data_IF_515130638237
#
_entry.id   IF_515130638237
#
_cell.length_a   1.000
_cell.length_b   1.000
_cell.length_c   1.000
_cell.angle_alpha   90.00
_cell.angle_beta   90.00
_cell.angle_gamma   90.00
#
_symmetry.space_group_name_H-M   'P 1'
#
loop_
_entity.id
_entity.type
_entity.pdbx_description
1 polymer ?
#
# COMPACT_ATOMS: atom_id res chain seq x y z
N UNK A 1 2.16 16.56 45.43
CA UNK A 1 2.00 16.96 44.22
C UNK A 1 2.81 15.77 43.46
N UNK A 2 1.88 14.71 42.75
CA UNK A 2 2.13 13.69 42.41
C UNK A 2 1.72 13.80 40.68
N UNK A 3 3.06 13.38 40.13
CA UNK A 3 2.81 13.30 38.93
C UNK A 3 2.37 12.41 37.97
N UNK A 4 0.85 12.62 37.47
CA UNK A 4 0.23 11.85 36.73
C UNK A 4 0.75 11.23 35.93
N UNK A 5 0.63 9.43 35.35
CA UNK A 5 1.55 9.38 34.75
C UNK A 5 0.70 8.69 33.35
N UNK A 6 0.12 9.89 32.46
CA UNK A 6 -0.74 9.67 31.43
C UNK A 6 0.24 10.26 30.15
N UNK A 7 1.38 9.74 29.92
CA UNK A 7 1.70 9.27 28.00
C UNK A 7 1.16 7.77 28.03
N UNK A 8 -0.06 7.83 27.70
CA UNK A 8 -0.39 6.44 26.73
C UNK A 8 0.47 6.66 25.69
N UNK A 9 0.67 5.77 24.86
CA UNK A 9 1.65 6.39 23.99
C UNK A 9 0.37 6.68 22.67
N UNK A 10 0.50 7.39 22.41
CA UNK A 10 -0.08 7.61 20.73
C UNK A 10 0.31 6.83 19.79
N UNK A 11 -0.21 5.67 19.64
CA UNK A 11 -0.23 4.86 18.24
C UNK A 11 0.62 5.72 17.48
N UNK A 12 1.49 5.41 16.50
CA UNK A 12 1.90 6.30 14.86
C UNK A 12 0.22 6.51 14.03
N UNK A 13 0.09 7.35 13.42
CA UNK A 13 -0.85 6.91 12.67
C UNK A 13 -0.63 5.58 11.39
N UNK A 14 0.71 5.91 11.43
CA UNK A 14 1.02 4.96 9.97
C UNK A 14 0.76 2.99 11.03
N UNK A 15 1.00 3.30 12.06
CA UNK A 15 1.07 1.66 13.00
C UNK A 15 -0.86 1.28 13.05
N UNK A 16 -1.17 2.53 13.15
CA UNK A 16 -2.82 2.35 13.46
C UNK A 16 -3.77 1.75 11.89
N UNK A 17 -2.60 2.58 10.35
CA UNK A 17 -2.95 2.17 9.15
C UNK A 17 -2.86 0.74 9.36
N UNK A 18 -1.95 0.18 9.36
CA UNK A 18 -1.33 -1.03 9.26
C UNK A 18 -2.09 -2.09 9.89
N UNK A 19 -2.44 -2.05 11.19
CA UNK A 19 -3.50 -2.49 11.78
C UNK A 19 -4.62 -2.82 11.32
N UNK A 20 -5.43 -1.64 10.82
CA UNK A 20 -6.60 -1.68 9.80
C UNK A 20 -6.50 -2.02 8.93
N UNK A 21 -5.39 -2.36 8.27
CA UNK A 21 -5.16 -2.82 6.78
C UNK A 21 -5.08 -4.48 6.91
N UNK A 22 -4.26 -4.53 7.77
CA UNK A 22 -3.83 -6.40 8.45
C UNK A 22 -4.73 -6.76 8.72
N UNK A 23 -6.29 -6.23 10.06
CA UNK A 23 -6.93 -6.61 9.86
C UNK A 23 -8.43 -7.09 9.55
N UNK A 24 -8.57 -6.08 8.48
CA UNK A 24 -9.33 -6.22 7.03
C UNK A 24 -8.92 -7.49 6.27
N UNK A 25 -7.58 -7.19 5.85
CA UNK A 25 -7.19 -8.45 5.09
C UNK A 25 -7.26 -9.94 5.80
N UNK A 26 -7.07 -10.08 6.82
CA UNK A 26 -7.61 -11.29 7.89
C UNK A 26 -8.67 -11.67 7.58
N UNK A 27 -9.36 -10.67 7.78
CA UNK A 27 -11.39 -10.67 8.00
C UNK A 27 -11.25 -10.93 6.64
N UNK A 28 -11.40 -10.67 5.20
CA UNK A 28 -11.61 -10.79 4.19
C UNK A 28 -10.78 -12.34 3.24
N UNK A 29 -9.79 -12.66 3.87
CA UNK A 29 -9.15 -13.70 3.64
C UNK A 29 -10.06 -15.18 4.38
N UNK A 30 -10.48 -15.05 5.63
CA UNK A 30 -11.34 -15.82 6.17
C UNK A 30 -13.03 -16.17 5.66
N UNK A 31 -13.61 -14.94 4.57
CA UNK A 31 -14.53 -14.65 4.39
C UNK A 31 -15.20 -15.53 3.00
N UNK A 32 -16.53 -16.05 3.41
CA UNK A 32 -16.87 -16.83 2.24
C UNK A 32 -16.66 -16.21 0.92
N UNK A 33 -16.12 -17.19 -0.19
CA UNK A 33 -16.29 -17.28 -1.83
C UNK A 33 -15.11 -18.06 -2.33
N UNK A 34 -15.05 -17.35 -3.30
CA UNK A 34 -13.96 -18.43 -4.16
C UNK A 34 -12.56 -18.49 -3.14
N UNK A 35 -12.24 -19.48 -4.02
CA UNK A 35 -10.63 -19.79 -3.35
C UNK A 35 -9.47 -19.18 -3.83
N UNK A 36 -9.91 -18.80 -5.50
CA UNK A 36 -8.86 -18.14 -5.93
C UNK A 36 -9.54 -16.75 -7.07
N UNK A 37 -8.80 -15.76 -6.78
CA UNK A 37 -9.43 -13.77 -7.36
C UNK A 37 -8.33 -13.87 -8.25
N UNK A 38 -8.97 -13.48 -9.64
CA UNK A 38 -8.36 -12.73 -10.51
C UNK A 38 -7.94 -11.38 -10.26
N UNK A 39 -6.65 -11.04 -10.24
CA UNK A 39 -6.06 -9.88 -9.33
C UNK A 39 -5.56 -8.87 -10.98
N UNK A 40 -5.67 -9.60 -12.04
CA UNK A 40 -5.06 -8.67 -13.55
C UNK A 40 -6.35 -8.50 -13.94
N UNK A 41 -6.17 -7.98 -15.38
CA UNK A 41 -7.50 -7.70 -16.07
C UNK A 41 -8.37 -9.18 -16.67
N UNK A 42 -9.85 -8.89 -17.20
CA UNK A 42 -10.44 -9.85 -17.67
C UNK A 42 -9.56 -10.50 -19.03
N UNK A 43 -8.76 -9.44 -20.13
CA UNK A 43 -8.11 -9.99 -21.39
C UNK A 43 -6.91 -10.58 -20.96
N UNK A 44 -6.08 -10.44 -19.83
CA UNK A 44 -4.85 -11.43 -19.33
C UNK A 44 -5.45 -11.81 -18.02
N UNK A 45 -6.38 -12.75 -17.29
CA UNK A 45 -6.21 -13.12 -16.04
C UNK A 45 -5.25 -13.94 -15.55
N UNK A 46 -5.03 -13.20 -14.26
CA UNK A 46 -3.90 -13.75 -13.04
C UNK A 46 -4.64 -14.38 -12.15
N UNK A 47 -4.91 -15.71 -11.82
CA UNK A 47 -5.69 -16.03 -10.67
C UNK A 47 -4.29 -16.30 -9.38
N UNK A 48 -4.67 -15.71 -8.52
CA UNK A 48 -4.06 -16.22 -7.32
C UNK A 48 -4.79 -16.74 -6.09
N UNK A 49 -4.41 -17.42 -5.26
CA UNK A 49 -5.21 -17.71 -3.63
C UNK A 49 -6.21 -16.75 -3.62
N UNK A 50 -7.13 -16.54 -2.82
CA UNK A 50 -7.88 -15.74 -2.18
C UNK A 50 -6.69 -14.71 -0.99
N UNK A 51 -5.66 -15.61 -0.01
CA UNK A 51 -4.84 -14.82 0.73
C UNK A 51 -4.00 -14.22 0.22
N UNK A 52 -3.49 -14.82 -1.34
CA UNK A 52 -2.56 -13.61 -2.08
C UNK A 52 -2.96 -12.61 -2.76
N UNK A 53 -4.04 -12.43 -3.04
CA UNK A 53 -4.70 -11.39 -3.42
C UNK A 53 -5.60 -10.39 -2.66
N UNK A 54 -5.58 -10.90 -1.36
CA UNK A 54 -5.91 -9.81 -0.24
C UNK A 54 -4.52 -9.41 0.38
N UNK A 55 -3.39 -10.05 0.43
CA UNK A 55 -1.95 -9.76 1.08
C UNK A 55 -1.72 -8.52 0.05
N UNK A 56 -1.75 -8.67 -1.41
CA UNK A 56 -1.53 -7.93 -2.58
C UNK A 56 -2.42 -6.44 -2.76
N UNK A 57 -3.41 -6.70 -2.48
CA UNK A 57 -4.67 -5.58 -2.62
C UNK A 57 -4.28 -4.87 -1.14
N UNK A 58 -4.32 -4.84 -0.02
CA UNK A 58 -3.42 -4.24 1.18
C UNK A 58 -2.03 -3.70 1.46
N UNK A 59 -1.31 -4.27 0.98
CA UNK A 59 0.11 -3.92 0.58
C UNK A 59 -0.27 -3.02 -0.03
N UNK A 60 -0.69 -3.06 -1.42
CA UNK A 60 -0.92 -1.52 -2.42
C UNK A 60 -1.56 -0.67 -1.72
N UNK A 61 -2.38 -1.02 -0.61
CA UNK A 61 -3.27 0.35 0.09
C UNK A 61 -2.09 0.60 1.26
N UNK A 62 -1.26 0.48 1.63
CA UNK A 62 -0.32 0.33 2.66
C UNK A 62 0.67 1.43 1.82
N UNK A 63 1.17 1.35 0.70
CA UNK A 63 1.74 1.68 -0.53
C UNK A 63 1.14 3.10 -0.28
N UNK A 64 0.16 3.48 -0.73
CA UNK A 64 -0.53 4.74 -1.16
C UNK A 64 -0.55 4.99 0.08
N UNK A 65 -0.69 4.64 1.31
CA UNK A 65 -1.40 5.10 3.00
C UNK A 65 0.53 6.04 2.88
N UNK A 66 1.23 5.13 2.85
CA UNK A 66 2.61 6.18 2.76
C UNK A 66 2.78 6.26 1.88
N UNK A 67 2.36 6.78 0.52
CA UNK A 67 2.90 7.62 -0.63
C UNK A 67 4.21 6.51 -0.99
N UNK A 68 4.16 5.69 -0.84
CA UNK A 68 5.68 4.68 -1.04
C UNK A 68 6.91 5.46 -0.86
N UNK A 69 6.84 5.83 0.64
CA UNK A 69 7.92 5.81 1.08
C UNK A 69 8.88 5.53 1.77
N UNK A 70 9.98 5.14 1.24
CA UNK A 70 10.65 3.91 1.61
C UNK A 70 11.26 3.96 2.86
N UNK A 71 11.66 5.15 4.00
CA UNK A 71 11.58 5.73 5.18
C UNK A 71 10.63 5.47 5.96
N UNK A 72 9.72 5.35 5.62
CA UNK A 72 7.83 5.61 6.25
C UNK A 72 7.90 4.16 6.59
N UNK A 73 8.08 3.21 5.27
CA UNK A 73 7.96 2.31 5.69
C UNK A 73 9.00 1.06 6.02
N UNK A 74 10.21 1.01 6.22
CA UNK A 74 11.28 0.86 7.20
C UNK A 74 10.94 1.61 8.82
N UNK A 75 10.18 2.99 8.99
CA UNK A 75 9.93 3.05 10.00
C UNK A 75 8.69 2.04 11.19
N UNK A 76 7.90 2.04 10.07
CA UNK A 76 6.58 1.19 10.29
C UNK A 76 6.77 0.02 10.62
N UNK A 77 7.27 -1.26 9.76
CA UNK A 77 8.18 -2.53 10.14
C UNK A 77 9.38 -2.17 11.31
N UNK A 78 9.81 -1.48 12.29
CA UNK A 78 10.46 -1.48 13.28
C UNK A 78 9.23 -1.07 14.41
N UNK A 79 8.36 -0.29 13.97
CA UNK A 79 7.34 0.16 15.05
C UNK A 79 6.47 -1.43 15.28
N UNK A 80 5.91 -1.92 13.70
CA UNK A 80 4.99 -3.55 13.81
C UNK A 80 6.54 -4.28 15.00
N UNK A 81 7.50 -4.55 14.86
CA UNK A 81 8.19 -5.94 15.55
C UNK A 81 8.33 -5.18 16.99
N UNK A 82 8.12 -4.45 17.27
CA UNK A 82 8.31 -3.92 18.67
C UNK A 82 6.65 -3.71 19.38
N UNK A 83 5.32 -4.27 18.67
CA UNK A 83 4.53 -4.24 18.99
C UNK A 83 3.91 -5.53 19.91
N UNK A 84 3.33 -5.18 21.00
CA UNK A 84 2.76 -6.03 22.05
C UNK A 84 1.76 -6.99 21.45
N UNK A 85 2.00 -8.38 20.78
CA UNK A 85 1.75 -9.78 20.86
C UNK A 85 1.10 -10.01 22.30
N UNK A 86 0.20 -9.47 23.03
CA UNK A 86 -0.40 -10.20 24.56
C UNK A 86 -1.54 -11.31 24.01
N UNK A 87 -1.73 -10.97 22.82
CA UNK A 87 -3.01 -11.46 22.63
C UNK A 87 -2.65 -12.42 21.43
N UNK A 88 -3.34 -13.77 21.15
CA UNK A 88 -3.23 -14.29 19.78
C UNK A 88 -3.65 -13.77 18.36
N UNK A 89 -4.87 -13.44 18.68
CA UNK A 89 -5.64 -12.53 17.63
C UNK A 89 -4.78 -11.60 17.35
N UNK A 90 -4.21 -10.78 17.71
CA UNK A 90 -3.88 -9.42 17.90
C UNK A 90 -2.04 -9.97 17.49
N UNK A 91 -1.62 -11.06 17.86
CA UNK A 91 -0.46 -11.65 17.41
C UNK A 91 -0.85 -11.57 15.44
N UNK A 92 -1.24 -12.29 15.35
CA UNK A 92 -2.02 -12.72 13.83
C UNK A 92 -2.18 -11.50 12.86
N UNK A 93 -2.82 -10.45 13.27
CA UNK A 93 -3.16 -9.03 12.46
C UNK A 93 -1.47 -8.57 12.80
N UNK A 94 -0.90 -8.22 13.73
CA UNK A 94 0.81 -8.06 13.73
C UNK A 94 1.38 -8.74 12.61
N UNK A 95 1.53 -10.28 12.60
CA UNK A 95 1.95 -10.62 11.47
C UNK A 95 1.53 -10.69 10.25
N UNK A 96 0.40 -10.10 10.10
CA UNK A 96 0.01 -9.89 8.52
C UNK A 96 0.24 -8.47 8.37
N UNK A 97 0.12 -7.06 9.85
CA UNK A 97 0.81 -6.28 9.23
C UNK A 97 2.47 -6.14 8.98
N UNK A 98 2.78 -7.14 8.88
CA UNK A 98 4.52 -7.34 9.12
C UNK A 98 4.66 -7.83 7.34
N UNK A 99 4.32 -8.49 7.43
CA UNK A 99 4.37 -9.14 6.00
C UNK A 99 3.50 -8.19 4.80
N UNK A 100 2.49 -7.14 5.11
CA UNK A 100 2.13 -5.96 4.42
C UNK A 100 3.54 -5.13 4.12
N UNK A 101 3.80 -4.91 5.21
CA UNK A 101 5.12 -4.02 5.43
C UNK A 101 6.32 -4.48 4.50
N UNK A 102 6.62 -5.67 4.50
CA UNK A 102 7.61 -6.47 3.73
C UNK A 102 7.35 -6.11 2.53
N UNK A 103 5.79 -6.99 1.46
CA UNK A 103 5.78 -6.85 0.14
C UNK A 103 5.99 -5.23 -0.42
N UNK A 104 5.06 -4.35 0.76
CA UNK A 104 5.11 -3.22 -0.05
C UNK A 104 6.77 -2.37 -0.10
N UNK A 105 7.64 -2.34 0.58
CA UNK A 105 8.98 -2.54 0.89
C UNK A 105 9.44 -3.55 -0.55
N UNK A 106 9.17 -3.67 -1.32
CA UNK A 106 9.50 -5.52 -1.97
C UNK A 106 9.19 -4.83 -3.02
N UNK A 107 8.25 -4.08 -3.20
CA UNK A 107 7.49 -3.49 -4.50
C UNK A 107 7.91 -1.87 -4.83
N UNK A 108 8.45 -1.38 -3.45
CA UNK A 108 9.41 -0.16 -3.64
C UNK A 108 10.82 -0.23 -4.59
N UNK A 109 11.13 -0.97 -3.78
CA UNK A 109 12.73 -1.28 -3.72
C UNK A 109 12.91 -2.11 -5.45
N UNK A 110 12.25 -3.40 -6.58
CA UNK A 110 11.60 -3.35 -7.56
C UNK A 110 11.27 -2.42 -8.32
N UNK A 111 10.86 -1.25 -8.06
CA UNK A 111 10.54 -0.44 -8.83
C UNK A 111 11.03 0.88 -8.99
N UNK A 112 12.48 0.74 -8.05
CA UNK A 112 13.50 1.80 -7.94
C UNK A 112 12.99 3.20 -7.33
N UNK A 113 11.64 2.87 -6.62
CA UNK A 113 11.43 3.98 -6.28
C UNK A 113 11.68 4.47 -4.37
N UNK A 114 12.34 3.70 -4.26
CA UNK A 114 13.25 4.40 -2.81
C UNK A 114 13.94 5.35 -3.39
N UNK A 115 14.68 5.17 -4.46
CA UNK A 115 16.18 6.66 -4.93
C UNK A 115 15.50 7.12 -5.91
N UNK A 116 14.48 6.82 -6.93
CA UNK A 116 14.07 7.50 -7.67
C UNK A 116 12.45 7.96 -7.74
N UNK A 117 12.70 9.80 -7.62
CA UNK A 117 11.17 10.47 -7.09
C UNK A 117 10.19 10.46 -8.33
N UNK A 118 10.21 10.08 -9.91
CA UNK A 118 9.68 9.74 -10.99
C UNK A 118 9.52 8.08 -10.80
N UNK A 119 10.17 7.10 -10.51
CA UNK A 119 9.54 5.98 -10.21
C UNK A 119 8.77 5.91 -9.22
N UNK A 120 9.08 6.86 -8.08
CA UNK A 120 7.73 6.59 -6.98
C UNK A 120 6.52 7.21 -7.11
N UNK A 121 6.63 8.26 -8.54
CA UNK A 121 5.53 8.91 -8.72
C UNK A 121 4.33 7.69 -9.60
N UNK A 122 5.18 7.19 -10.20
CA UNK A 122 4.91 6.07 -11.74
C UNK A 122 3.93 5.14 -10.75
N UNK A 123 4.85 4.85 -9.48
CA UNK A 123 4.73 3.74 -8.60
C UNK A 123 2.97 3.93 -8.44
N UNK A 124 3.27 5.38 -7.52
CA UNK A 124 1.71 5.42 -6.89
C UNK A 124 0.80 5.95 -7.84
N UNK A 125 0.74 6.08 -9.00
CA UNK A 125 -0.06 6.30 -9.71
C UNK A 125 -0.70 4.78 -10.16
N UNK A 126 0.25 3.70 -10.66
CA UNK A 126 -0.07 2.83 -11.34
C UNK A 126 -0.81 1.79 -9.59
N UNK A 127 -0.19 1.78 -8.64
CA UNK A 127 -1.27 1.65 -7.69
C UNK A 127 -2.30 1.82 -7.38
N UNK A 128 -3.20 3.28 -6.90
CA UNK A 128 -3.72 4.19 -7.66
C UNK A 128 -5.21 3.40 -8.53
N UNK A 129 -4.20 3.47 -9.75
CA UNK A 129 -5.49 3.15 -10.63
C UNK A 129 -5.78 1.13 -10.63
N UNK A 130 -4.79 0.38 -10.05
CA UNK A 130 -5.17 -1.09 -9.97
C UNK A 130 -5.70 -1.45 -8.75
N UNK A 131 -5.96 -0.56 -7.65
CA UNK A 131 -6.76 -0.67 -6.73
C UNK A 131 -8.26 -0.23 -7.31
N UNK A 132 -8.56 0.80 -7.47
CA UNK A 132 -9.56 1.01 -8.15
C UNK A 132 -10.50 0.61 -9.35
N UNK A 133 -9.52 -0.52 -9.88
CA UNK A 133 -10.15 -1.82 -10.85
C UNK A 133 -10.19 -2.74 -10.66
N UNK A 134 -9.63 -3.08 -9.61
CA UNK A 134 -10.20 -4.34 -8.68
C UNK A 134 -11.02 -4.24 -7.65
N UNK A 135 -11.36 -3.42 -7.06
CA UNK A 135 -12.40 -2.86 -5.92
C UNK A 135 -13.46 -1.94 -6.74
N UNK A 136 -13.48 -1.24 -7.76
CA UNK A 136 -14.68 -0.79 -8.63
C UNK A 136 -14.84 -0.76 -9.73
N UNK A 137 -14.14 -1.06 -10.57
CA UNK A 137 -13.86 -0.89 -12.14
C UNK A 137 -14.85 -1.71 -12.82
N UNK A 138 -15.73 -2.86 -11.68
CA UNK A 138 -17.09 -3.40 -12.52
C UNK A 138 -17.98 -2.65 -12.39
N UNK A 139 -18.29 -1.87 -11.74
CA UNK A 139 -19.57 -1.08 -11.36
C UNK A 139 -19.47 0.22 -11.97
N UNK A 140 -18.76 1.02 -12.33
CA UNK A 140 -18.92 2.32 -12.46
C UNK A 140 -18.09 2.89 -14.12
N UNK A 141 -17.85 3.00 -15.30
CA UNK A 141 -17.33 2.93 -16.16
C UNK A 141 -16.49 4.98 -16.07
N UNK A 142 -17.80 6.06 -16.01
CA UNK A 142 -17.63 6.73 -15.88
C UNK A 142 -15.94 6.91 -15.31
N UNK A 143 -15.81 6.62 -14.02
CA UNK A 143 -14.83 6.79 -13.09
C UNK A 143 -13.15 6.03 -13.57
N UNK A 144 -13.75 4.85 -14.15
CA UNK A 144 -12.52 4.50 -15.43
C UNK A 144 -11.73 5.03 -16.37
N UNK A 145 -12.46 5.78 -16.92
CA UNK A 145 -11.95 7.17 -17.79
C UNK A 145 -10.80 7.83 -17.16
N UNK A 146 -11.66 8.49 -15.98
CA UNK A 146 -10.53 9.51 -15.02
C UNK A 146 -9.65 8.86 -14.53
N UNK A 147 -9.45 7.49 -14.14
CA UNK A 147 -8.47 6.47 -13.77
C UNK A 147 -7.02 6.43 -14.87
N UNK A 148 -7.58 6.46 -16.21
CA UNK A 148 -6.98 6.13 -16.91
C UNK A 148 -6.29 7.10 -17.18
N UNK A 149 -6.65 8.12 -17.18
CA UNK A 149 -6.56 9.90 -17.78
C UNK A 149 -5.10 10.03 -16.65
N UNK A 150 -5.90 9.94 -14.58
CA UNK A 150 -4.23 9.78 -13.89
C UNK A 150 -3.21 9.38 -14.20
N UNK A 151 -3.52 8.10 -14.74
CA UNK A 151 -2.23 6.73 -15.08
C UNK A 151 -1.50 7.54 -16.17
N UNK A 152 -1.71 7.64 -17.64
CA UNK A 152 -1.29 8.02 -18.22
C UNK A 152 -0.68 9.84 -18.20
N UNK A 153 -1.34 10.49 -17.58
CA UNK A 153 -0.33 11.70 -17.15
C UNK A 153 0.81 11.60 -16.20
N UNK A 154 0.67 10.63 -15.36
CA UNK A 154 1.99 10.15 -14.53
C UNK A 154 3.26 9.42 -15.26
N UNK A 155 2.52 8.64 -16.31
CA UNK A 155 3.30 7.90 -17.46
C UNK A 155 4.08 8.84 -18.65
N UNK A 156 3.33 9.89 -18.74
CA UNK A 156 4.09 10.85 -19.41
C UNK A 156 4.80 12.33 -19.27
N UNK A 157 4.65 12.52 -17.64
CA UNK A 157 5.33 13.58 -17.43
C UNK A 157 6.71 13.67 -18.02
N UNK A 158 7.23 14.48 -18.80
CA UNK A 158 8.98 14.35 -18.76
C UNK A 158 9.53 15.68 -17.05
N UNK A 159 10.65 14.72 -16.69
CA UNK A 159 11.39 15.50 -15.79
C UNK A 159 11.51 16.84 -16.39
N UNK A 160 11.40 18.15 -14.95
CA UNK A 160 11.72 19.30 -15.44
C UNK A 160 13.10 18.82 -15.74
N UNK A 161 13.96 19.23 -16.78
CA UNK A 161 15.76 19.38 -17.26
C UNK A 161 15.86 20.19 -16.18
N UNK A 162 17.16 20.12 -15.75
CA UNK A 162 18.36 20.49 -15.14
C UNK A 162 17.87 22.03 -15.88
N UNK A 163 17.96 23.44 -15.10
CA UNK A 163 17.46 24.75 -15.47
C UNK A 163 19.14 24.71 -15.84
N UNK A 164 19.15 24.89 -17.04
CA UNK A 164 20.67 26.02 -16.96
C UNK A 164 20.76 27.36 -16.64
N UNK A 165 21.67 27.90 -15.97
CA UNK A 165 21.50 29.68 -15.85
C UNK A 165 22.10 29.74 -16.51
N UNK A 166 22.75 29.44 -17.41
CA UNK A 166 23.96 29.83 -18.67
C UNK A 166 23.03 31.00 -19.85
N UNK A 167 21.93 31.86 -19.64
CA UNK A 167 21.88 32.79 -20.69
C UNK A 167 21.80 33.94 -20.13
N UNK A 168 22.90 34.58 -19.89
CA UNK A 168 23.57 35.72 -20.28
C UNK A 168 24.44 36.42 -20.10
#
# INVERSE_FOLDING_TARGET
>A
MTADPQHAAQSSPDLTCAWLYAANCSLYEDDDGPAQLNIASYLEPHFVSRVEAFRDLYSRLLLEALDADAARIAALARDIDTAPRNNPIAAVVWDIAAELCQRAAEIIDTTGAATDASARRRLLAGTKHLKRTVALGQWIPAYQQRLDTELLQALTDPEPGPHDPSGQ
#
